data_IF_409470641321
#
_entry.id   IF_409470641321
#
_cell.length_a   1.000
_cell.length_b   1.000
_cell.length_c   1.000
_cell.angle_alpha   90.00
_cell.angle_beta   90.00
_cell.angle_gamma   90.00
#
_symmetry.space_group_name_H-M   'P 1'
#
loop_
_entity.id
_entity.type
_entity.pdbx_description
1 polymer ?
#
# COMPACT_ATOMS: atom_id res chain seq x y z
N UNK A 1 -28.17 -5.49 -24.49
CA UNK A 1 -27.37 -7.03 -24.42
C UNK A 1 -26.50 -7.15 -23.02
N UNK A 2 -27.18 -8.41 -22.74
CA UNK A 2 -26.35 -8.29 -21.01
C UNK A 2 -25.11 -9.09 -21.44
N UNK A 3 -24.72 -9.29 -20.13
CA UNK A 3 -22.87 -8.96 -19.52
C UNK A 3 -22.83 -10.67 -19.55
N UNK A 4 -21.92 -11.41 -20.51
CA UNK A 4 -21.41 -12.47 -21.16
C UNK A 4 -20.83 -13.30 -19.42
N UNK A 5 -21.31 -13.75 -19.30
CA UNK A 5 -20.54 -14.63 -17.78
C UNK A 5 -19.22 -15.13 -18.62
N UNK A 6 -18.06 -15.21 -17.23
CA UNK A 6 -17.01 -15.77 -17.62
C UNK A 6 -16.77 -17.39 -17.62
N UNK A 7 -15.99 -17.54 -18.18
CA UNK A 7 -15.62 -18.83 -17.71
C UNK A 7 -15.99 -19.59 -16.24
N UNK A 8 -16.18 -18.80 -15.54
CA UNK A 8 -16.29 -19.72 -14.52
C UNK A 8 -17.71 -19.33 -13.90
N UNK A 9 -18.38 -19.08 -14.71
CA UNK A 9 -20.03 -19.02 -14.59
C UNK A 9 -20.49 -17.91 -13.63
N UNK A 10 -19.75 -16.39 -13.64
CA UNK A 10 -20.00 -15.57 -13.05
C UNK A 10 -20.11 -14.53 -13.95
N UNK A 11 -21.12 -13.64 -13.57
CA UNK A 11 -20.61 -12.13 -13.74
C UNK A 11 -19.53 -11.34 -13.92
N UNK A 12 -18.69 -10.85 -15.29
CA UNK A 12 -17.19 -10.61 -15.00
C UNK A 12 -17.07 -9.18 -13.75
N UNK A 13 -17.94 -9.17 -13.22
CA UNK A 13 -17.63 -8.16 -11.61
C UNK A 13 -18.05 -8.40 -10.78
N UNK A 14 -18.21 -10.18 -10.54
CA UNK A 14 -18.63 -10.58 -9.77
C UNK A 14 -17.86 -11.94 -9.45
N UNK A 15 -16.75 -12.11 -10.44
CA UNK A 15 -15.92 -12.76 -10.49
C UNK A 15 -14.43 -12.52 -10.04
N UNK A 16 -13.71 -12.95 -8.81
CA UNK A 16 -12.77 -12.50 -8.16
C UNK A 16 -11.61 -12.67 -9.35
N UNK A 17 -11.85 -13.60 -10.12
CA UNK A 17 -10.24 -14.04 -10.95
C UNK A 17 -10.37 -12.63 -12.51
N UNK A 18 -11.71 -12.32 -13.12
CA UNK A 18 -12.04 -11.78 -14.19
C UNK A 18 -12.66 -10.39 -13.38
N UNK A 19 -12.86 -9.95 -12.39
CA UNK A 19 -12.28 -8.42 -12.14
C UNK A 19 -10.96 -7.84 -12.14
N UNK A 20 -11.18 -6.76 -12.91
CA UNK A 20 -9.86 -5.58 -12.77
C UNK A 20 -9.44 -5.34 -11.55
N UNK A 21 -8.30 -5.22 -11.96
CA UNK A 21 -7.47 -4.46 -10.83
C UNK A 21 -7.71 -3.44 -10.18
N UNK A 22 -7.94 -3.50 -8.28
CA UNK A 22 -8.10 -2.13 -7.81
C UNK A 22 -7.68 -1.01 -8.46
N UNK A 23 -8.04 0.35 -8.63
CA UNK A 23 -7.36 1.36 -9.17
C UNK A 23 -5.80 1.58 -8.22
N UNK A 24 -4.90 2.05 -8.80
CA UNK A 24 -3.25 1.85 -8.15
C UNK A 24 -2.88 0.50 -7.52
N UNK A 25 -2.96 -0.62 -8.15
CA UNK A 25 -2.71 -1.79 -8.45
C UNK A 25 -2.49 -2.65 -9.76
N UNK A 26 -1.93 -3.39 -9.63
CA UNK A 26 -1.43 -4.03 -11.22
C UNK A 26 -1.93 -5.24 -11.57
N UNK A 27 -2.34 -5.97 -12.29
CA UNK A 27 -3.34 -7.29 -12.56
C UNK A 27 -2.17 -8.53 -12.76
N UNK A 28 -1.46 -7.97 -12.60
CA UNK A 28 0.34 -9.27 -12.27
C UNK A 28 0.96 -8.15 -11.00
N UNK A 29 1.14 -9.25 -10.15
CA UNK A 29 1.98 -8.51 -8.78
C UNK A 29 3.17 -10.15 -8.68
N UNK A 30 4.20 -9.81 -7.87
CA UNK A 30 5.49 -10.26 -7.46
C UNK A 30 5.30 -11.35 -6.25
N UNK A 31 5.14 -12.76 -6.23
CA UNK A 31 5.53 -12.70 -4.49
C UNK A 31 6.23 -14.05 -4.69
N UNK A 32 6.63 -13.89 -3.19
CA UNK A 32 7.54 -15.21 -2.83
C UNK A 32 6.90 -15.90 -2.08
N UNK A 33 6.96 -17.34 -1.76
CA UNK A 33 7.12 -18.50 -1.19
C UNK A 33 7.06 -17.44 0.53
N UNK A 34 6.20 -18.40 1.26
CA UNK A 34 6.26 -17.19 2.85
C UNK A 34 6.31 -15.93 2.74
N UNK A 35 6.32 -15.13 1.89
CA UNK A 35 6.48 -13.53 1.82
C UNK A 35 4.77 -13.05 2.10
N UNK A 36 4.90 -11.98 3.36
CA UNK A 36 3.54 -11.70 3.34
C UNK A 36 3.19 -10.50 2.66
N UNK A 37 3.60 -9.60 2.46
CA UNK A 37 3.28 -8.88 0.88
C UNK A 37 3.44 -9.54 -0.36
N UNK A 38 3.01 -8.44 -1.78
CA UNK A 38 3.11 -8.76 -2.75
C UNK A 38 3.65 -7.66 -3.41
N UNK A 39 4.55 -7.74 -4.46
CA UNK A 39 5.21 -6.01 -5.51
C UNK A 39 4.84 -6.30 -6.14
N UNK A 40 5.22 -5.03 -7.20
CA UNK A 40 4.98 -4.85 -7.95
C UNK A 40 5.82 -5.32 -9.25
N UNK A 41 7.10 -5.33 -8.62
CA UNK A 41 8.51 -6.12 -9.22
C UNK A 41 9.21 -6.89 -8.51
N UNK A 42 9.66 -7.86 -9.04
CA UNK A 42 11.01 -8.79 -8.85
C UNK A 42 11.97 -7.68 -7.93
N UNK A 43 12.33 -6.86 -8.65
CA UNK A 43 13.52 -5.48 -8.17
C UNK A 43 12.74 -4.47 -7.68
N UNK A 44 12.06 -4.70 -6.34
CA UNK A 44 11.40 -4.11 -6.08
C UNK A 44 12.68 -3.83 -4.32
N UNK A 45 12.99 -3.08 -3.96
CA UNK A 45 14.21 -2.70 -2.99
C UNK A 45 13.40 -3.44 -1.80
N UNK A 46 12.44 -3.15 -1.20
CA UNK A 46 12.24 -3.65 0.19
C UNK A 46 11.71 -5.39 -0.23
N UNK A 47 11.68 -5.88 -1.34
CA UNK A 47 11.82 -7.29 -1.75
C UNK A 47 13.24 -7.66 -1.43
N UNK A 48 14.28 -6.92 -2.01
CA UNK A 48 15.15 -7.72 -2.01
C UNK A 48 16.18 -7.52 -0.66
N UNK A 49 15.83 -6.40 0.08
CA UNK A 49 16.59 -6.18 1.33
C UNK A 49 15.68 -7.28 2.39
N UNK A 50 14.13 -7.73 2.12
CA UNK A 50 13.74 -8.17 2.86
C UNK A 50 13.82 -10.03 2.73
N UNK A 51 14.95 -10.31 1.00
CA UNK A 51 15.30 -11.59 0.73
C UNK A 51 17.00 -11.75 1.85
N UNK A 52 17.61 -10.35 1.75
CA UNK A 52 19.05 -10.25 2.38
C UNK A 52 18.58 -10.76 3.73
N UNK A 53 17.95 -9.81 4.33
CA UNK A 53 17.33 -10.11 6.20
C UNK A 53 17.12 -11.48 6.12
N UNK A 54 16.13 -12.06 5.64
CA UNK A 54 15.89 -13.27 5.81
C UNK A 54 17.03 -14.58 5.29
N UNK A 55 17.91 -14.10 4.76
CA UNK A 55 19.11 -14.95 4.23
C UNK A 55 20.12 -14.76 5.98
N UNK A 56 20.12 -13.63 6.24
CA UNK A 56 20.71 -12.97 7.28
C UNK A 56 20.77 -13.91 9.18
N UNK A 57 19.09 -14.30 8.91
CA UNK A 57 18.41 -14.99 9.66
C UNK A 57 18.86 -16.38 10.17
N UNK A 58 19.50 -16.93 8.81
CA UNK A 58 19.03 -18.33 8.39
C UNK A 58 17.90 -18.59 8.25
N UNK A 59 16.88 -18.06 7.32
CA UNK A 59 15.70 -18.46 6.72
C UNK A 59 16.18 -18.51 5.19
N UNK A 60 15.12 -19.87 4.71
CA UNK A 60 15.17 -20.10 3.43
C UNK A 60 14.77 -18.94 2.65
N UNK A 61 14.99 -18.72 1.71
CA UNK A 61 14.58 -17.59 0.46
C UNK A 61 14.11 -18.20 -0.52
N UNK A 62 13.12 -17.19 -1.49
CA UNK A 62 12.59 -18.20 -2.55
C UNK A 62 12.68 -17.17 -3.97
N UNK A 63 12.66 -17.45 -5.20
CA UNK A 63 12.67 -16.87 -6.14
C UNK A 63 11.18 -16.17 -6.31
N UNK A 64 11.74 -15.34 -6.60
CA UNK A 64 9.92 -14.16 -6.52
C UNK A 64 9.27 -14.50 -7.67
N UNK A 65 8.05 -14.82 -7.60
CA UNK A 65 7.40 -15.21 -9.17
C UNK A 65 6.46 -13.84 -9.47
N UNK A 66 5.57 -14.41 -10.61
CA UNK A 66 4.54 -13.50 -11.17
C UNK A 66 3.48 -13.73 -11.13
N UNK A 67 2.38 -13.82 -10.47
CA UNK A 67 0.78 -14.18 -10.31
C UNK A 67 -0.22 -13.67 -10.54
N UNK A 68 -1.10 -13.65 -11.35
CA UNK A 68 -2.15 -12.82 -10.91
C UNK A 68 -2.75 -12.33 -10.02
N UNK A 69 -3.20 -11.14 -9.70
CA UNK A 69 -3.21 -10.45 -8.17
C UNK A 69 -4.36 -10.65 -7.57
N UNK A 70 -5.62 -11.16 -8.40
CA UNK A 70 -6.90 -11.86 -7.44
C UNK A 70 -6.54 -13.09 -7.16
N UNK A 71 -4.96 -14.00 -7.06
CA UNK A 71 -4.76 -14.73 -5.96
C UNK A 71 -4.30 -14.51 -4.96
N UNK A 72 -3.68 -13.56 -4.65
CA UNK A 72 -3.30 -12.90 -3.36
C UNK A 72 -4.06 -11.72 -2.73
N UNK A 73 -4.58 -10.78 -3.44
CA UNK A 73 -5.22 -9.99 -3.19
C UNK A 73 -5.86 -9.90 -1.52
N UNK A 74 -6.26 -11.22 -1.39
CA UNK A 74 -7.20 -11.11 -0.06
C UNK A 74 -6.26 -11.76 1.34
N UNK A 75 -4.76 -12.14 0.34
CA UNK A 75 -4.46 -12.41 1.89
C UNK A 75 -2.75 -11.83 2.12
N UNK A 76 -2.55 -11.36 1.30
CA UNK A 76 -1.28 -10.36 1.36
C UNK A 76 -1.77 -9.14 1.14
N UNK A 77 -1.20 -8.02 1.78
CA UNK A 77 -0.84 -6.60 1.52
C UNK A 77 -0.41 -6.55 0.56
N UNK A 78 -0.15 -5.10 -0.34
CA UNK A 78 0.07 -4.84 -1.53
C UNK A 78 1.89 -4.12 -0.60
N UNK A 79 3.18 -4.22 -1.49
CA UNK A 79 3.36 -3.38 -0.89
C UNK A 79 3.77 -1.88 -1.35
N UNK A 80 3.97 -0.80 0.14
CA UNK A 80 3.37 0.11 -0.17
C UNK A 80 4.39 1.01 -0.97
N UNK A 81 5.50 0.30 -0.75
CA UNK A 81 6.76 1.06 -2.34
C UNK A 81 5.92 0.99 -3.23
N UNK A 82 6.02 -0.48 -3.81
CA UNK A 82 5.51 -0.43 -5.42
C UNK A 82 4.08 -0.24 -5.53
N UNK A 83 3.11 0.09 -4.69
CA UNK A 83 1.70 0.48 -4.89
C UNK A 83 1.55 1.85 -3.74
N UNK A 84 1.99 3.20 -3.91
CA UNK A 84 2.09 4.09 -2.99
C UNK A 84 0.43 4.63 -3.36
N UNK A 85 0.36 4.46 -4.09
CA UNK A 85 -1.76 5.09 -4.85
C UNK A 85 -2.40 4.49 -4.46
N UNK A 86 -2.51 3.48 -3.83
CA UNK A 86 -3.09 2.07 -3.66
C UNK A 86 -3.79 2.57 -2.20
N UNK A 87 -5.25 3.15 -1.85
CA UNK A 87 -5.66 2.95 -0.39
C UNK A 87 -6.74 1.93 -0.61
N UNK A 88 -7.04 1.20 0.18
CA UNK A 88 -7.75 0.13 0.71
C UNK A 88 -9.13 0.88 1.31
N UNK A 89 -10.01 0.21 1.14
CA UNK A 89 -11.64 0.84 1.31
C UNK A 89 -11.66 1.44 2.85
N UNK A 90 -12.00 2.10 2.98
CA UNK A 90 -11.72 3.05 4.42
C UNK A 90 -11.29 3.87 4.79
N UNK A 91 -9.83 3.73 4.15
CA UNK A 91 -8.67 4.61 3.81
C UNK A 91 -8.33 5.82 2.84
N UNK A 92 -7.63 6.63 3.44
CA UNK A 92 -7.28 7.71 2.31
C UNK A 92 -5.55 8.50 2.02
N UNK A 93 -5.62 8.17 0.68
CA UNK A 93 -4.01 8.58 0.24
C UNK A 93 -4.03 10.48 1.05
N UNK A 94 -3.11 10.36 1.78
CA UNK A 94 -2.44 11.59 2.52
C UNK A 94 -0.72 12.03 2.50
N UNK A 95 -0.62 13.01 2.30
CA UNK A 95 0.71 13.08 2.72
C UNK A 95 1.13 13.19 4.10
N UNK A 96 1.98 13.35 4.94
CA UNK A 96 2.33 13.17 6.30
C UNK A 96 4.14 13.98 6.78
N UNK A 97 3.98 14.84 7.08
CA UNK A 97 4.92 15.40 7.42
C UNK A 97 5.72 14.84 8.50
N UNK A 98 6.96 14.39 8.71
CA UNK A 98 7.90 13.74 10.00
C UNK A 98 9.31 14.73 9.70
N UNK A 99 9.77 15.30 10.63
CA UNK A 99 11.50 15.95 11.07
C UNK A 99 11.30 16.61 9.69
N UNK A 100 10.09 17.71 9.16
CA UNK A 100 10.18 18.57 8.03
C UNK A 100 10.33 17.76 6.75
N UNK A 101 10.06 16.63 6.98
CA UNK A 101 10.17 15.82 5.81
C UNK A 101 8.50 14.97 5.45
N UNK A 102 8.00 15.91 3.92
CA UNK A 102 6.82 15.02 3.46
C UNK A 102 6.82 13.38 3.02
N UNK A 103 6.51 12.46 3.86
CA UNK A 103 6.03 11.59 3.24
C UNK A 103 4.61 10.75 2.81
N UNK A 104 4.61 9.87 1.82
CA UNK A 104 3.75 9.27 1.32
C UNK A 104 3.45 8.13 2.56
N UNK A 105 1.51 8.60 2.73
CA UNK A 105 0.91 7.96 4.03
C UNK A 105 -0.44 7.38 3.25
N UNK A 106 -0.90 6.57 4.81
CA UNK A 106 -2.52 6.34 4.80
C UNK A 106 -3.56 7.11 5.80
N UNK A 107 -4.41 7.69 5.33
CA UNK A 107 -5.42 8.12 6.49
C UNK A 107 -6.00 7.13 6.86
N UNK A 108 -6.00 6.04 8.03
CA UNK A 108 -6.65 5.22 8.51
C UNK A 108 -8.15 5.70 8.68
N UNK A 109 -8.04 6.80 9.76
CA UNK A 109 -9.54 7.17 10.87
C UNK A 109 -8.82 8.31 11.22
N UNK A 110 -9.58 9.05 11.84
CA UNK A 110 -9.82 10.28 12.80
C UNK A 110 -10.43 9.59 13.90
N UNK A 111 -9.37 10.02 14.83
CA UNK A 111 -9.18 9.47 16.44
C UNK A 111 -10.06 10.77 17.49
N UNK A 112 -10.01 12.14 16.91
CA UNK A 112 -10.92 13.02 17.79
C UNK A 112 -10.27 14.14 17.90
N UNK A 113 -10.24 14.67 19.02
CA UNK A 113 -9.39 15.95 19.00
C UNK A 113 -8.08 15.71 20.58
N UNK A 114 -7.60 16.49 19.90
CA UNK A 114 -6.56 16.46 21.27
C UNK A 114 -6.58 17.35 22.56
N UNK A 115 -5.43 17.29 23.36
CA UNK A 115 -5.56 18.08 24.55
C UNK A 115 -5.37 19.82 23.90
N UNK A 116 -4.63 19.93 22.75
CA UNK A 116 -4.79 21.70 22.26
C UNK A 116 -5.32 21.37 21.11
N UNK A 117 -6.53 20.83 20.99
CA UNK A 117 -8.03 20.86 20.28
C UNK A 117 -7.93 20.54 18.80
N UNK A 118 -6.56 20.04 18.71
CA UNK A 118 -6.45 19.67 17.38
C UNK A 118 -7.08 18.39 16.90
N UNK A 119 -7.47 18.38 16.07
CA UNK A 119 -7.71 16.39 15.19
C UNK A 119 -6.82 15.80 15.26
N UNK A 120 -6.69 14.58 15.43
CA UNK A 120 -5.68 13.79 15.37
C UNK A 120 -6.49 12.36 14.52
N UNK A 121 -5.61 11.90 13.93
CA UNK A 121 -5.56 10.35 13.14
C UNK A 121 -4.79 9.63 12.89
N UNK A 122 -5.53 8.11 13.13
CA UNK A 122 -4.11 6.93 12.73
C UNK A 122 -3.86 7.06 11.33
N UNK A 123 -2.59 7.22 11.10
CA UNK A 123 -1.66 7.11 9.96
C UNK A 123 -0.92 6.29 9.66
N UNK A 124 -0.63 5.51 9.02
CA UNK A 124 0.47 4.45 8.22
C UNK A 124 0.75 5.33 6.76
N UNK A 125 2.76 5.64 7.31
CA UNK A 125 3.18 5.55 6.20
C UNK A 125 4.64 4.90 6.07
N UNK A 126 5.70 5.31 5.06
CA UNK A 126 6.56 4.43 5.00
C UNK A 126 7.89 5.85 4.78
N UNK A 127 9.20 4.87 5.66
CA UNK A 127 10.45 6.31 5.89
C UNK A 127 11.19 5.05 5.89
N UNK A 128 12.10 4.99 5.10
CA UNK A 128 13.41 3.99 4.82
C UNK A 128 13.03 2.70 5.02
N UNK A 129 12.34 2.37 3.78
CA UNK A 129 11.92 1.03 3.96
C UNK A 129 11.12 -0.04 4.64
N UNK A 130 10.65 1.07 6.00
CA UNK A 130 9.75 0.54 7.31
C UNK A 130 8.73 1.24 7.06
N UNK A 131 7.54 0.15 7.18
CA UNK A 131 5.97 0.44 7.32
C UNK A 131 6.02 1.34 8.65
N UNK A 132 5.45 2.47 8.83
CA UNK A 132 5.47 3.19 10.39
C UNK A 132 4.05 3.60 10.80
N UNK A 133 3.65 3.61 11.96
CA UNK A 133 2.15 3.25 12.67
C UNK A 133 1.97 4.44 13.71
N UNK A 134 1.12 5.23 13.72
CA UNK A 134 1.77 6.67 14.27
C UNK A 134 0.40 7.70 14.22
N UNK A 135 0.16 8.28 15.19
CA UNK A 135 -0.93 9.71 15.83
C UNK A 135 -0.52 11.10 14.96
N UNK A 136 -0.97 11.52 14.20
CA UNK A 136 -0.70 12.82 14.22
C UNK A 136 -1.77 13.41 13.88
N UNK A 137 -1.57 15.16 14.33
CA UNK A 137 -2.26 15.98 14.69
C UNK A 137 -2.80 16.40 12.86
N UNK A 138 -4.19 17.18 12.87
CA UNK A 138 -4.17 17.68 11.37
C UNK A 138 -2.96 18.43 10.75
N UNK A 139 -2.25 19.37 11.57
CA UNK A 139 -1.69 20.34 11.07
C UNK A 139 -0.18 19.46 10.36
N UNK A 140 0.18 18.57 10.46
CA UNK A 140 0.71 16.84 9.87
C UNK A 140 0.29 16.53 9.15
N UNK A 141 -0.51 17.09 8.53
CA UNK A 141 -1.46 16.07 7.30
C UNK A 141 -2.32 17.14 5.89
N UNK A 142 -1.80 16.23 4.87
CA UNK A 142 -2.49 16.56 3.92
C UNK A 142 -3.28 16.33 3.06
N UNK A 143 -4.30 15.99 2.09
CA UNK A 143 -4.61 14.83 1.05
C UNK A 143 -3.90 15.40 0.01
N UNK A 144 -3.88 13.80 -0.27
CA UNK A 144 -3.17 13.86 -1.93
C UNK A 144 -3.97 12.69 -2.85
N UNK A 145 -3.79 13.29 -4.15
CA UNK A 145 -4.07 12.07 -4.96
C UNK A 145 -3.02 11.24 -5.62
N UNK A 146 -3.95 10.62 -6.49
CA UNK A 146 -2.64 9.18 -6.93
C UNK A 146 -1.86 10.11 -7.76
N UNK A 147 -0.27 10.15 -8.24
CA UNK A 147 0.50 10.15 -8.62
C UNK A 147 1.02 11.22 -8.47
N UNK A 148 0.58 12.13 -7.56
CA UNK A 148 0.84 13.63 -6.66
C UNK A 148 2.61 13.19 -6.22
N UNK A 149 3.14 14.52 -6.88
CA UNK A 149 4.43 14.55 -6.20
C UNK A 149 4.23 15.19 -4.73
N UNK A 150 5.68 15.43 -3.76
CA UNK A 150 5.94 15.81 -2.53
C UNK A 150 5.22 17.61 -2.97
N UNK A 151 4.74 17.50 -1.72
CA UNK A 151 4.22 19.14 -1.27
C UNK A 151 5.54 20.19 -1.25
N UNK A 152 5.74 21.34 -2.15
CA UNK A 152 7.07 22.36 -1.56
C UNK A 152 6.70 22.39 0.02
N UNK A 153 8.35 22.27 0.72
CA UNK A 153 8.67 22.67 1.72
C UNK A 153 8.26 23.92 2.50
N UNK A 154 7.22 24.06 3.46
CA UNK A 154 6.86 25.35 3.45
C UNK A 154 7.78 25.85 4.59
N UNK A 155 8.68 27.28 3.93
CA UNK A 155 9.83 27.59 4.52
C UNK A 155 9.36 28.97 5.68
N UNK A 156 8.41 28.39 6.86
CA UNK A 156 7.76 29.48 7.69
C UNK A 156 7.81 29.02 8.68
#
# INVERSE_FOLDING_TARGET
MGESRCVHDLLPRQCGLCRPAPSGLAERVTVTPGGTVFHGTARCEALVEGQRKALRLGLEVHDPRAVPLAQVLHDRPPCVHCFPDYAPEGTRLCWIRRDGVWYKGLLKRWSGRNAANLWEADVAYVADLALLDVVADQRSLLPREPGQEAPPLSTR
#
